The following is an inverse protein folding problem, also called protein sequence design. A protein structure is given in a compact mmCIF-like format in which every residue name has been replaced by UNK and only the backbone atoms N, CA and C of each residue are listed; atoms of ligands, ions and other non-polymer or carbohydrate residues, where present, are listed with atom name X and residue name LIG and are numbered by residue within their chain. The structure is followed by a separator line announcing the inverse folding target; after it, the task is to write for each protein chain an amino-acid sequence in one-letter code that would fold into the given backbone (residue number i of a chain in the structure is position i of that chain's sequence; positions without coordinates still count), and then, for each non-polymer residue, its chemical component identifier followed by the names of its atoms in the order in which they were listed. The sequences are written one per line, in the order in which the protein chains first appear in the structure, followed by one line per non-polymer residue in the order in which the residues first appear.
data_IF_705996617735
#
_entry.id   IF_705996617735
#
_cell.length_a   1.000
_cell.length_b   1.000
_cell.length_c   1.000
_cell.angle_alpha   90.00
_cell.angle_beta   90.00
_cell.angle_gamma   90.00
#
_symmetry.space_group_name_H-M   'P 1'
#
loop_
_entity.id
_entity.type
_entity.pdbx_description
1 polymer ?
#
# COMPACT_ATOMS: atom_id res chain seq x y z
N UNK A 1 3.89 0.27 -41.02
CA UNK A 1 3.15 1.36 -40.53
C UNK A 1 1.79 1.22 -39.81
N UNK A 2 0.91 -0.25 -40.08
CA UNK A 2 -0.29 -0.28 -39.08
C UNK A 2 0.11 -1.06 -37.96
N UNK A 3 1.09 -1.14 -37.43
CA UNK A 3 1.53 -2.09 -36.48
C UNK A 3 2.11 -0.92 -35.21
N UNK A 4 3.02 0.01 -35.77
CA UNK A 4 3.18 1.11 -34.59
C UNK A 4 2.26 1.83 -34.00
N UNK A 5 1.26 2.18 -34.85
CA UNK A 5 -0.08 2.77 -34.20
C UNK A 5 -0.77 1.77 -33.47
N UNK A 6 -1.47 0.40 -33.39
CA UNK A 6 -1.80 -0.72 -32.34
C UNK A 6 -0.92 -0.46 -31.16
N UNK A 7 0.24 -0.41 -31.40
CA UNK A 7 1.33 0.15 -30.08
C UNK A 7 0.77 1.76 -29.28
N UNK A 8 0.65 2.42 -29.84
CA UNK A 8 0.49 3.50 -29.05
C UNK A 8 -1.01 3.75 -28.96
N UNK A 9 -2.20 2.89 -29.24
CA UNK A 9 -3.12 2.63 -29.02
C UNK A 9 -3.73 1.90 -28.16
N UNK A 10 -2.92 1.30 -27.77
CA UNK A 10 -2.95 0.08 -26.33
C UNK A 10 -2.16 0.49 -25.19
N UNK A 11 -1.23 0.76 -25.11
CA UNK A 11 0.22 1.26 -23.99
C UNK A 11 -0.46 2.64 -23.47
N UNK A 12 -1.48 3.66 -24.37
CA UNK A 12 -2.19 4.54 -23.90
C UNK A 12 -3.61 4.26 -22.89
N UNK A 13 -4.35 3.24 -23.58
CA UNK A 13 -5.68 2.86 -23.32
C UNK A 13 -5.50 1.77 -21.83
N UNK A 14 -4.35 1.14 -21.52
CA UNK A 14 -4.46 0.26 -20.28
C UNK A 14 -4.11 0.78 -19.10
N UNK A 15 -3.35 1.98 -19.33
CA UNK A 15 -2.33 2.83 -18.14
C UNK A 15 -3.44 3.83 -18.28
N UNK A 16 -4.34 5.02 -18.98
CA UNK A 16 -5.18 5.42 -18.97
C UNK A 16 -6.95 5.44 -18.42
N UNK A 17 -6.76 3.69 -18.98
CA UNK A 17 -8.33 3.37 -17.97
C UNK A 17 -8.32 3.34 -16.31
N UNK A 18 -6.92 3.04 -15.75
CA UNK A 18 -6.79 3.65 -14.30
C UNK A 18 -6.77 4.91 -14.04
N UNK A 19 -7.03 5.66 -15.23
CA UNK A 19 -6.75 7.49 -14.65
C UNK A 19 -8.70 7.92 -15.28
N UNK A 20 -9.40 7.14 -15.87
CA UNK A 20 -10.62 7.39 -16.48
C UNK A 20 -11.88 7.11 -15.01
N UNK A 21 -11.37 6.42 -14.37
CA UNK A 21 -12.12 5.80 -13.26
C UNK A 21 -12.89 6.30 -12.32
N UNK A 22 -12.10 7.75 -12.22
CA UNK A 22 -12.07 8.61 -10.59
C UNK A 22 -13.04 10.12 -11.24
N UNK A 23 -13.98 10.12 -12.36
CA UNK A 23 -14.87 11.11 -12.84
C UNK A 23 -16.64 10.44 -12.12
N UNK A 24 -16.83 10.91 -10.68
CA UNK A 24 -17.68 11.26 -10.23
C UNK A 24 -18.02 12.14 -8.86
N UNK A 25 -18.98 13.32 -9.50
CA UNK A 25 -19.52 14.08 -8.28
C UNK A 25 -18.43 15.40 -7.37
N UNK A 26 -18.32 16.39 -8.27
CA UNK A 26 -17.99 17.91 -7.72
C UNK A 26 -19.02 17.75 -6.66
N UNK A 27 -18.98 18.53 -5.58
CA UNK A 27 -20.23 19.82 -5.11
C UNK A 27 -18.65 20.66 -4.31
N UNK A 28 -19.67 21.68 -4.72
CA UNK A 28 -18.95 23.33 -4.30
C UNK A 28 -18.92 23.85 -2.61
N UNK A 29 -17.68 24.59 -2.45
CA UNK A 29 -17.59 24.58 -0.64
C UNK A 29 -18.67 26.56 -0.37
N UNK A 30 -18.87 26.06 0.22
CA UNK A 30 -20.18 27.24 0.66
C UNK A 30 -18.88 27.83 2.17
N UNK A 31 -18.37 28.90 1.60
CA UNK A 31 -18.03 29.75 2.99
C UNK A 31 -19.06 30.08 4.05
N UNK A 32 -18.21 30.15 5.98
CA UNK A 32 -18.94 30.98 6.20
C UNK A 32 -17.11 31.65 7.62
N UNK A 33 -17.80 33.03 7.37
CA UNK A 33 -16.87 33.81 7.88
C UNK A 33 -17.43 34.28 9.50
N UNK A 34 -16.26 34.53 10.26
CA UNK A 34 -16.31 35.57 11.61
C UNK A 34 -17.09 34.50 12.76
N UNK A 35 -16.32 35.26 13.93
CA UNK A 35 -16.83 35.31 15.15
C UNK A 35 -15.91 35.38 16.06
N UNK A 36 -15.16 36.57 16.72
CA UNK A 36 -15.03 37.13 17.74
C UNK A 36 -14.28 36.50 19.10
N UNK A 37 -13.50 37.42 19.80
CA UNK A 37 -13.31 37.21 21.50
C UNK A 37 -12.03 37.14 21.89
N UNK A 38 -11.80 38.42 22.59
CA UNK A 38 -10.49 38.52 22.95
C UNK A 38 -10.25 38.13 24.03
N UNK A 39 -9.12 38.45 25.14
CA UNK A 39 -8.82 37.67 26.56
C UNK A 39 -7.57 37.24 26.98
N UNK A 40 -6.69 38.57 26.98
CA UNK A 40 -4.73 38.46 27.54
C UNK A 40 -5.18 38.66 29.22
N UNK A 41 -4.35 37.77 30.06
CA UNK A 41 -3.78 37.72 30.98
C UNK A 41 -3.54 36.96 31.22
N UNK A 42 -2.24 35.97 31.92
CA UNK A 42 -1.23 37.01 32.19
C UNK A 42 0.06 36.11 32.93
N UNK A 43 0.98 36.53 32.16
CA UNK A 43 2.33 36.02 32.81
C UNK A 43 2.84 35.65 34.58
N UNK A 44 3.02 34.42 34.71
CA UNK A 44 4.21 34.22 35.73
C UNK A 44 4.91 33.04 35.80
N UNK A 45 6.47 33.81 35.48
CA UNK A 45 7.44 32.36 35.68
C UNK A 45 8.33 31.98 36.64
N UNK A 46 7.60 30.69 36.97
CA UNK A 46 8.58 29.94 37.88
C UNK A 46 10.31 30.40 38.52
N UNK A 47 10.94 30.35 39.08
CA UNK A 47 11.91 29.72 39.22
C UNK A 47 12.93 28.33 40.47
N UNK A 48 13.73 28.20 40.99
CA UNK A 48 14.12 26.57 40.05
C UNK A 48 14.77 25.71 41.86
N UNK A 49 14.90 24.43 41.60
CA UNK A 49 15.56 23.37 42.24
C UNK A 49 17.03 23.75 42.26
N UNK A 50 17.73 23.41 43.07
CA UNK A 50 18.70 22.23 43.23
C UNK A 50 18.86 21.47 44.27
N UNK A 51 19.45 20.41 43.70
CA UNK A 51 19.99 18.88 44.92
C UNK A 51 21.85 19.11 45.09
N UNK A 52 21.73 17.88 45.87
CA UNK A 52 21.58 17.05 46.50
C UNK A 52 22.24 17.48 48.08
N UNK A 53 22.07 16.04 48.69
CA UNK A 53 23.26 15.42 49.61
C UNK A 53 22.92 13.79 50.55
N UNK A 54 23.58 13.38 50.05
CA UNK A 54 23.53 11.91 50.39
C UNK A 54 23.72 12.01 51.77
N UNK A 55 23.65 10.59 52.39
CA UNK A 55 23.92 9.44 53.66
C UNK A 55 23.27 8.02 53.45
N UNK A 56 24.07 7.62 53.49
CA UNK A 56 24.19 6.14 53.66
C UNK A 56 23.44 5.44 54.51
N UNK A 57 22.74 4.46 55.33
CA UNK A 57 23.10 3.46 55.91
C UNK A 57 22.97 2.04 55.94
N UNK A 58 23.86 0.96 55.80
CA UNK A 58 23.67 -0.29 56.13
C UNK A 58 22.79 -0.12 56.89
N UNK A 59 22.14 -1.51 56.33
CA UNK A 59 21.47 -2.34 57.41
C UNK A 59 21.55 -3.71 56.15
N UNK A 60 21.83 -5.11 56.68
CA UNK A 60 21.91 -5.87 55.90
C UNK A 60 20.24 -7.15 56.33
N UNK A 61 19.89 -7.66 55.38
CA UNK A 61 19.52 -9.06 55.68
C UNK A 61 19.42 -10.04 54.87
N UNK A 62 20.14 -11.14 54.68
CA UNK A 62 20.37 -12.26 53.93
C UNK A 62 18.74 -12.71 53.49
N UNK A 63 18.31 -12.99 52.43
CA UNK A 63 17.15 -13.67 52.02
C UNK A 63 17.11 -14.09 50.88
N UNK A 64 17.18 -15.59 50.69
CA UNK A 64 16.96 -16.13 49.86
C UNK A 64 15.54 -16.03 48.73
N UNK A 65 15.95 -15.05 47.06
CA UNK A 65 14.68 -15.20 46.44
C UNK A 65 15.07 -16.03 45.37
N UNK A 66 14.61 -16.88 45.71
CA UNK A 66 14.70 -18.37 44.90
C UNK A 66 13.67 -18.17 43.43
N UNK A 67 14.27 -18.46 42.45
CA UNK A 67 13.53 -18.95 41.07
C UNK A 67 12.26 -18.00 40.67
N UNK A 68 12.42 -17.11 39.44
CA UNK A 68 11.21 -17.45 38.57
C UNK A 68 11.99 -15.74 37.53
N UNK A 69 12.88 -16.58 36.46
CA UNK A 69 13.16 -15.74 35.84
C UNK A 69 13.93 -16.60 34.21
N UNK A 70 12.46 -17.50 33.96
CA UNK A 70 12.42 -17.78 32.72
C UNK A 70 10.92 -17.79 32.09
N UNK A 71 10.10 -17.30 32.41
CA UNK A 71 8.55 -16.80 32.01
C UNK A 71 8.53 -15.83 30.90
N UNK A 72 9.48 -14.76 30.76
CA UNK A 72 9.35 -13.48 30.06
C UNK A 72 10.16 -13.67 28.88
N UNK A 73 10.67 -14.39 28.21
CA UNK A 73 11.26 -14.69 26.26
C UNK A 73 9.88 -15.09 25.47
N UNK A 74 8.42 -15.86 25.69
CA UNK A 74 7.17 -15.92 24.93
C UNK A 74 7.06 -14.91 24.76
N UNK A 75 6.86 -13.94 25.63
CA UNK A 75 5.68 -12.54 25.10
C UNK A 75 6.78 -11.42 24.32
N UNK A 76 7.93 -11.58 23.68
CA UNK A 76 8.33 -10.65 23.04
C UNK A 76 8.41 -11.63 21.86
N UNK A 77 8.49 -12.91 21.57
CA UNK A 77 7.72 -13.47 20.26
C UNK A 77 6.25 -13.85 19.88
N UNK A 78 5.82 -12.70 20.57
CA UNK A 78 4.08 -12.51 19.62
C UNK A 78 4.84 -11.37 18.49
N UNK A 79 5.79 -11.81 17.89
CA UNK A 79 6.19 -11.10 16.30
C UNK A 79 5.37 -10.40 15.60
N UNK A 80 4.35 -9.67 15.93
CA UNK A 80 3.63 -9.42 15.18
C UNK A 80 2.96 -9.90 13.81
N UNK A 81 2.13 -10.85 14.33
CA UNK A 81 1.24 -11.88 13.56
C UNK A 81 0.55 -11.59 12.71
N UNK A 82 0.49 -12.43 11.38
CA UNK A 82 -0.71 -12.60 10.99
C UNK A 82 -1.83 -12.64 11.37
N UNK A 83 -2.93 -11.43 10.58
CA UNK A 83 -4.39 -11.64 11.54
C UNK A 83 -4.60 -12.88 10.68
N UNK A 84 -4.71 -14.43 11.21
CA UNK A 84 -4.89 -15.55 11.21
C UNK A 84 -6.59 -15.57 10.87
N UNK A 85 -7.35 -15.47 10.46
CA UNK A 85 -8.68 -16.14 10.69
C UNK A 85 -9.20 -17.53 11.26
N UNK A 86 -9.97 -17.91 12.11
CA UNK A 86 -10.43 -18.95 12.21
C UNK A 86 -10.83 -19.91 10.76
N UNK A 87 -10.60 -21.38 10.57
CA UNK A 87 -10.59 -21.87 9.94
C UNK A 87 -11.97 -22.24 9.67
N UNK A 88 -12.83 -22.36 10.09
CA UNK A 88 -14.33 -21.99 9.55
C UNK A 88 -15.02 -20.59 8.92
N UNK A 89 -14.18 -19.80 8.69
CA UNK A 89 -14.56 -18.10 8.14
C UNK A 89 -13.19 -18.47 6.75
N UNK A 90 -12.80 -19.17 6.49
CA UNK A 90 -11.67 -19.39 5.31
C UNK A 90 -12.95 -19.38 4.28
N UNK A 91 -12.54 -18.46 2.75
CA UNK A 91 -13.21 -18.72 1.79
C UNK A 91 -12.28 -20.27 1.17
N UNK A 92 -13.07 -20.93 0.80
CA UNK A 92 -12.37 -22.21 0.15
C UNK A 92 -11.66 -22.31 -1.26
N UNK A 93 -12.70 -21.38 -1.64
CA UNK A 93 -11.88 -21.16 -3.30
C UNK A 93 -11.70 -19.86 -3.37
N UNK A 94 -10.80 -18.96 -3.40
CA UNK A 94 -10.00 -17.85 -3.75
C UNK A 94 -8.97 -17.45 -4.99
N UNK A 95 -9.55 -16.75 -6.22
CA UNK A 95 -8.95 -16.85 -7.42
C UNK A 95 -8.85 -15.23 -8.10
N UNK A 96 -7.43 -14.76 -7.79
CA UNK A 96 -7.29 -13.06 -8.00
C UNK A 96 -6.39 -13.48 -9.28
N UNK A 97 -7.39 -12.56 -10.08
CA UNK A 97 -7.30 -11.88 -11.49
C UNK A 97 -6.69 -10.76 -11.33
N UNK A 98 -4.97 -10.73 -11.72
CA UNK A 98 -4.14 -9.24 -11.69
C UNK A 98 -3.34 -9.21 -12.22
N UNK A 99 -2.56 -8.21 -12.25
CA UNK A 99 -1.50 -8.01 -13.17
C UNK A 99 -0.04 -7.46 -11.90
N UNK A 100 1.13 -8.17 -11.85
CA UNK A 100 1.72 -8.63 -10.40
C UNK A 100 2.22 -6.77 -10.28
N UNK A 101 2.47 -6.48 -11.23
CA UNK A 101 2.96 -4.83 -10.98
C UNK A 101 2.26 -3.70 -10.44
N UNK A 102 0.56 -4.03 -10.92
CA UNK A 102 -0.49 -3.10 -10.26
C UNK A 102 -0.75 -2.80 -8.96
N UNK A 103 -0.39 -1.30 -8.86
CA UNK A 103 -0.93 -0.99 -7.85
C UNK A 103 -2.23 -1.46 -6.71
N UNK A 104 -2.93 -1.41 -7.48
CA UNK A 104 -4.34 -1.97 -7.26
C UNK A 104 -4.94 -3.28 -6.57
N UNK A 105 -4.12 -3.80 -7.25
CA UNK A 105 -4.18 -5.83 -7.51
C UNK A 105 -2.97 -6.31 -5.98
N UNK A 106 -1.53 -5.32 -5.85
CA UNK A 106 -1.32 -5.43 -4.70
C UNK A 106 -1.95 -4.79 -3.34
N UNK A 107 -2.71 -4.28 -3.67
CA UNK A 107 -3.65 -3.82 -2.25
C UNK A 107 -4.39 -5.12 -1.87
N UNK A 108 -5.05 -5.59 -3.21
CA UNK A 108 -5.93 -6.93 -2.39
C UNK A 108 -4.96 -7.94 -2.42
N UNK A 109 -3.78 -8.43 -2.96
CA UNK A 109 -2.93 -8.94 -2.21
C UNK A 109 -2.10 -9.02 -0.66
N UNK A 110 -1.81 -7.59 -0.10
CA UNK A 110 -1.73 -6.54 0.89
C UNK A 110 -2.68 -7.07 2.15
N UNK A 111 -4.02 -7.39 1.66
CA UNK A 111 -4.97 -8.06 2.70
C UNK A 111 -5.57 -9.37 2.58
N UNK A 112 -5.10 -9.82 1.77
CA UNK A 112 -5.14 -11.55 1.54
C UNK A 112 -4.21 -12.24 1.99
N UNK A 113 -2.55 -11.65 2.02
CA UNK A 113 -1.29 -11.95 2.49
C UNK A 113 -1.38 -11.87 4.31
N UNK A 114 -2.00 -10.11 4.84
CA UNK A 114 -1.81 -10.33 6.35
C UNK A 114 -2.83 -10.72 6.98
N UNK A 115 -4.42 -11.20 6.17
CA UNK A 115 -4.89 -11.59 6.45
C UNK A 115 -4.88 -13.52 6.92
N UNK A 116 -3.35 -14.01 6.41
CA UNK A 116 -3.34 -15.53 5.81
C UNK A 116 -4.45 -15.90 4.99
N UNK A 117 -4.96 -15.27 3.89
CA UNK A 117 -6.09 -15.70 3.26
C UNK A 117 -5.81 -16.91 1.74
N UNK A 118 -5.82 -18.12 1.51
CA UNK A 118 -5.06 -18.93 0.50
C UNK A 118 -5.89 -18.28 -0.41
N UNK A 119 -4.94 -18.21 -1.52
CA UNK A 119 -5.61 -18.00 -2.84
C UNK A 119 -4.67 -18.28 -4.13
N UNK A 120 -5.43 -18.44 -5.08
CA UNK A 120 -4.87 -18.78 -6.57
C UNK A 120 -4.66 -17.50 -7.08
N UNK A 121 -3.72 -17.13 -7.93
CA UNK A 121 -3.32 -16.12 -8.91
C UNK A 121 -3.44 -16.30 -10.54
N UNK A 122 -4.49 -16.26 -11.13
CA UNK A 122 -4.42 -15.94 -12.97
C UNK A 122 -3.95 -14.77 -13.33
N UNK A 123 -2.92 -14.72 -13.32
CA UNK A 123 -2.00 -12.93 -14.42
C UNK A 123 -2.47 -13.12 -15.18
N UNK A 124 -3.40 -11.91 -15.54
CA UNK A 124 -3.87 -11.45 -16.92
C UNK A 124 -3.29 -11.28 -17.73
N UNK A 125 -3.45 -11.82 -19.34
CA UNK A 125 -2.61 -10.38 -20.59
C UNK A 125 -3.05 -9.48 -20.44
N UNK A 126 -1.87 -8.35 -20.37
CA UNK A 126 -2.66 -6.79 -20.68
C UNK A 126 -2.59 -6.86 -21.90
N UNK A 127 -2.24 -7.49 -22.87
CA UNK A 127 -2.75 -7.06 -24.13
C UNK A 127 -3.74 -7.90 -24.84
N UNK A 128 -3.66 -8.76 -24.35
CA UNK A 128 -5.32 -9.97 -25.04
C UNK A 128 -6.60 -10.05 -23.72
N UNK A 129 -6.31 -9.65 -22.61
CA UNK A 129 -7.23 -10.39 -21.58
C UNK A 129 -8.03 -11.20 -21.61
N UNK A 130 -7.63 -12.20 -22.24
CA UNK A 130 -7.96 -13.52 -22.75
C UNK A 130 -8.57 -13.97 -21.06
N UNK A 131 -8.36 -13.89 -20.74
CA UNK A 131 -8.21 -14.21 -18.60
C UNK A 131 -9.52 -13.93 -18.24
N UNK A 132 -9.49 -12.71 -18.21
CA UNK A 132 -11.29 -12.03 -17.92
C UNK A 132 -12.53 -11.93 -18.87
N UNK A 133 -12.16 -13.14 -19.93
CA UNK A 133 -12.95 -12.17 -21.48
C UNK A 133 -14.78 -12.93 -20.46
N UNK A 134 -14.89 -13.67 -19.83
CA UNK A 134 -16.27 -13.83 -19.20
C UNK A 134 -16.50 -12.69 -18.28
N UNK A 135 -15.69 -11.82 -17.87
CA UNK A 135 -16.61 -10.91 -17.07
C UNK A 135 -16.87 -9.55 -17.69
N UNK A 136 -17.68 -9.09 -17.59
CA UNK A 136 -17.88 -7.75 -17.94
C UNK A 136 -17.16 -6.34 -17.82
N UNK A 137 -16.54 -6.74 -16.42
CA UNK A 137 -15.96 -6.27 -15.79
C UNK A 137 -14.14 -6.06 -16.59
N UNK A 138 -13.97 -5.40 -17.82
CA UNK A 138 -12.91 -5.40 -18.17
C UNK A 138 -11.41 -4.68 -17.81
N UNK A 139 -10.99 -4.97 -16.46
CA UNK A 139 -10.09 -4.05 -15.40
C UNK A 139 -9.71 -5.52 -14.50
N UNK A 140 -8.71 -4.82 -13.66
CA UNK A 140 -7.99 -5.56 -12.93
C UNK A 140 -7.68 -5.10 -11.31
N UNK A 141 -8.16 -5.60 -9.89
CA UNK A 141 -8.45 -6.97 -9.91
C UNK A 141 -9.91 -7.22 -10.01
N UNK A 142 -9.69 -8.67 -10.48
CA UNK A 142 -11.17 -9.38 -9.95
C UNK A 142 -10.72 -10.51 -9.07
N UNK A 143 -11.30 -10.38 -7.97
CA UNK A 143 -11.20 -12.03 -6.75
C UNK A 143 -12.42 -12.50 -7.16
N UNK A 144 -12.75 -13.69 -7.48
CA UNK A 144 -13.33 -14.75 -7.53
C UNK A 144 -13.55 -15.53 -6.30
N UNK A 145 -14.45 -14.80 -5.03
CA UNK A 145 -14.65 -15.78 -3.99
C UNK A 145 -16.25 -17.05 -4.11
N UNK A 146 -15.68 -18.21 -3.87
CA UNK A 146 -16.61 -19.51 -3.69
C UNK A 146 -17.83 -18.95 -5.08
N UNK A 147 -17.23 -18.71 -6.26
CA UNK A 147 -18.32 -18.37 -7.44
C UNK A 147 -18.93 -16.96 -7.62
N UNK A 148 -18.46 -16.23 -6.02
CA UNK A 148 -19.07 -15.02 -6.32
C UNK A 148 -17.78 -14.23 -7.18
N UNK A 149 -18.04 -13.15 -7.63
CA UNK A 149 -16.84 -12.10 -8.71
C UNK A 149 -17.02 -10.91 -7.90
N UNK A 150 -15.86 -10.46 -7.15
CA UNK A 150 -15.79 -8.89 -6.78
C UNK A 150 -14.75 -8.05 -7.86
N UNK A 151 -15.27 -6.92 -7.76
CA UNK A 151 -14.91 -6.12 -8.51
C UNK A 151 -14.33 -4.89 -7.93
N UNK A 152 -13.07 -3.94 -8.70
CA UNK A 152 -12.65 -2.87 -7.65
C UNK A 152 -12.17 -2.88 -6.10
N UNK A 153 -10.76 -2.57 -6.47
CA UNK A 153 -9.95 -3.26 -5.60
C UNK A 153 -10.59 -2.54 -4.28
N UNK A 154 -11.02 -1.48 -3.96
CA UNK A 154 -11.34 -0.63 -2.74
C UNK A 154 -12.61 -1.45 -2.02
N UNK A 155 -13.70 -1.51 -3.17
CA UNK A 155 -15.16 -2.77 -2.93
C UNK A 155 -14.65 -3.90 -2.45
N UNK A 156 -13.49 -4.90 -3.33
CA UNK A 156 -13.29 -5.97 -2.68
C UNK A 156 -12.50 -6.22 -1.63
N UNK A 157 -11.52 -5.48 -1.09
CA UNK A 157 -11.48 -5.31 0.29
C UNK A 157 -12.05 -5.14 1.13
N UNK A 158 -13.16 -4.27 1.04
CA UNK A 158 -14.64 -3.74 1.98
C UNK A 158 -15.50 -4.79 1.92
N UNK A 159 -15.59 -5.86 1.34
CA UNK A 159 -16.34 -6.97 1.23
C UNK A 159 -15.70 -7.52 1.77
N UNK A 160 -14.39 -8.11 2.02
CA UNK A 160 -13.88 -9.07 2.84
C UNK A 160 -13.73 -8.96 4.11
N UNK A 161 -13.67 -7.48 3.85
CA UNK A 161 -13.10 -7.34 5.61
C UNK A 161 -14.91 -7.76 6.71
N UNK A 162 -15.93 -6.89 5.92
CA UNK A 162 -17.18 -7.07 6.44
C UNK A 162 -17.46 -8.41 6.60
N UNK A 163 -16.95 -9.69 5.56
CA UNK A 163 -17.47 -10.84 5.91
C UNK A 163 -16.29 -11.56 7.02
N UNK A 164 -15.06 -11.01 7.36
CA UNK A 164 -14.66 -11.65 8.62
C UNK A 164 -14.72 -10.50 9.64
N UNK A 165 -15.01 -10.14 10.03
CA UNK A 165 -15.15 -9.12 11.28
C UNK A 165 -16.68 -8.17 10.68
N UNK A 166 -17.58 -8.99 11.32
CA UNK A 166 -19.10 -8.23 11.11
C UNK A 166 -19.48 -7.17 11.76
N UNK A 167 -18.90 -7.79 13.40
CA UNK A 167 -19.12 -6.54 14.13
C UNK A 167 -18.26 -5.12 14.31
N UNK A 168 -17.26 -5.16 13.47
CA UNK A 168 -16.59 -3.94 13.60
C UNK A 168 -17.40 -2.57 13.21
N UNK A 169 -18.28 -2.29 12.98
CA UNK A 169 -19.40 -1.55 12.90
C UNK A 169 -19.06 -0.08 12.07
N UNK A 170 -17.72 0.19 12.08
CA UNK A 170 -16.97 1.97 11.93
C UNK A 170 -15.84 1.84 11.47
N UNK A 171 -15.55 1.69 10.04
CA UNK A 171 -14.56 2.07 9.80
C UNK A 171 -13.84 3.38 10.56
N UNK A 172 -12.92 3.78 10.88
CA UNK A 172 -12.10 4.92 11.67
C UNK A 172 -12.40 6.34 10.09
N UNK A 173 -13.00 7.04 10.52
CA UNK A 173 -13.02 8.28 9.57
C UNK A 173 -11.34 8.75 9.01
N UNK A 174 -10.20 8.47 9.92
CA UNK A 174 -9.30 8.81 9.39
C UNK A 174 -8.66 7.30 8.50
N UNK A 175 -8.90 6.11 8.85
CA UNK A 175 -8.60 5.21 7.37
C UNK A 175 -9.23 5.32 6.95
N UNK A 176 -10.70 5.99 6.65
CA UNK A 176 -11.20 6.10 4.89
C UNK A 176 -10.70 7.35 4.55
N UNK A 177 -10.33 8.34 4.65
CA UNK A 177 -9.53 9.23 4.49
C UNK A 177 -7.71 9.05 3.57
N UNK A 178 -7.19 8.41 4.79
CA UNK A 178 -5.79 7.55 3.92
C UNK A 178 -5.98 6.86 2.91
N UNK A 179 -7.23 5.77 3.09
CA UNK A 179 -7.80 4.89 1.60
C UNK A 179 -7.90 5.60 0.51
N UNK A 180 -8.50 6.93 0.81
CA UNK A 180 -8.71 7.70 0.03
C UNK A 180 -7.56 8.61 -0.55
N UNK A 181 -6.80 8.83 0.13
CA UNK A 181 -5.84 9.43 0.03
C UNK A 181 -4.74 8.42 -1.38
N UNK A 182 -4.96 7.24 -0.87
CA UNK A 182 -3.92 6.29 -1.24
C UNK A 182 -4.72 6.16 -3.25
N UNK A 183 -5.58 6.21 -3.81
CA UNK A 183 -6.30 6.05 -4.46
C UNK A 183 -6.38 7.52 -5.77
N UNK A 184 -6.27 8.32 -4.49
CA UNK A 184 -6.35 9.76 -5.54
C UNK A 184 -5.03 10.71 -4.95
N UNK A 185 -4.46 10.12 -4.67
CA UNK A 185 -3.06 10.78 -4.78
C UNK A 185 -1.29 9.86 -4.68
N UNK A 186 -1.93 9.09 -4.10
CA UNK A 186 -0.34 8.23 -3.84
C UNK A 186 0.10 6.89 -4.85
N UNK A 187 -1.15 6.84 -5.56
CA UNK A 187 -0.60 6.34 -6.85
C UNK A 187 -0.56 7.19 -8.29
N UNK A 188 -0.88 8.19 -8.14
CA UNK A 188 -0.75 9.30 -9.39
C UNK A 188 0.66 9.66 -9.32
N UNK A 189 1.41 9.60 -8.10
CA UNK A 189 2.59 10.16 -7.80
C UNK A 189 3.64 8.62 -8.30
N UNK A 190 3.29 7.63 -8.51
CA UNK A 190 3.84 6.59 -8.64
C UNK A 190 4.00 6.54 -9.95
N UNK A 191 3.50 6.49 -10.95
CA UNK A 191 4.33 6.05 -12.46
C UNK A 191 4.90 7.73 -13.43
N UNK A 192 4.79 8.85 -12.57
CA UNK A 192 5.66 10.21 -13.17
C UNK A 192 7.27 9.73 -12.60
N UNK A 193 6.97 9.14 -11.74
CA UNK A 193 8.31 8.40 -10.54
C UNK A 193 9.38 7.47 -11.17
N UNK A 194 8.58 6.33 -12.20
CA UNK A 194 8.95 4.58 -12.25
C UNK A 194 9.11 5.19 -13.86
N UNK A 195 8.85 6.21 -14.50
CA UNK A 195 8.49 6.53 -15.65
C UNK A 195 10.02 7.59 -16.21
N UNK A 196 10.45 8.35 -15.04
CA UNK A 196 10.78 9.59 -14.62
C UNK A 196 12.33 9.80 -16.48
N UNK A 197 12.85 8.92 -16.29
CA UNK A 197 13.94 8.56 -16.92
C UNK A 197 13.70 7.46 -18.23
N UNK A 198 14.56 7.41 -18.84
CA UNK A 198 14.67 6.23 -19.75
C UNK A 198 15.21 5.12 -19.21
N UNK A 199 16.03 5.44 -18.64
CA UNK A 199 16.55 3.86 -18.18
C UNK A 199 15.49 3.54 -16.86
N UNK A 200 15.35 4.64 -15.70
CA UNK A 200 14.22 3.52 -15.05
C UNK A 200 12.79 3.14 -15.69
N UNK A 201 12.63 4.10 -16.63
CA UNK A 201 11.63 3.39 -17.45
C UNK A 201 11.59 1.98 -17.90
N UNK A 202 12.78 1.65 -18.59
CA UNK A 202 13.21 0.93 -18.93
C UNK A 202 13.63 -0.88 -17.49
N UNK A 203 13.86 -0.40 -16.74
CA UNK A 203 14.45 -1.16 -15.32
C UNK A 203 12.71 -1.65 -15.32
N UNK A 204 11.79 -0.52 -14.87
CA UNK A 204 9.83 -0.70 -14.85
C UNK A 204 9.08 -1.83 -15.90
N UNK A 205 9.58 -1.83 -17.18
CA UNK A 205 9.38 -1.95 -17.79
C UNK A 205 9.67 -3.99 -18.37
N UNK A 206 10.95 -3.88 -17.79
CA UNK A 206 11.74 -5.06 -17.77
C UNK A 206 11.26 -6.26 -16.74
N UNK A 207 10.54 -5.50 -15.33
CA UNK A 207 10.06 -6.27 -14.52
C UNK A 207 8.51 -6.50 -14.57
N UNK A 208 7.96 -5.52 -15.49
CA UNK A 208 6.70 -5.81 -15.82
C UNK A 208 6.45 -7.13 -16.67
N UNK A 209 7.78 -6.57 -18.32
CA UNK A 209 7.86 -8.10 -18.96
C UNK A 209 8.31 -9.46 -18.21
N UNK A 210 9.28 -9.64 -17.05
CA UNK A 210 9.37 -10.64 -16.52
C UNK A 210 8.53 -11.05 -15.71
N UNK A 211 7.28 -10.25 -15.04
CA UNK A 211 6.51 -10.86 -13.85
C UNK A 211 5.31 -10.47 -14.70
N UNK A 212 4.90 -10.21 -15.72
CA UNK A 212 3.63 -10.29 -16.36
C UNK A 212 3.42 -11.64 -17.18
N UNK A 213 2.12 -11.87 -17.69
CA UNK A 213 1.80 -12.93 -18.38
C UNK A 213 1.81 -12.41 -19.81
N UNK A 214 2.94 -12.50 -20.22
CA UNK A 214 3.34 -12.20 -21.92
C UNK A 214 4.50 -13.52 -23.01
N UNK A 215 3.97 -13.69 -24.05
CA UNK A 215 4.60 -14.73 -24.80
C UNK A 215 6.18 -13.78 -24.82
N UNK A 216 7.04 -14.69 -25.48
CA UNK A 216 8.19 -14.10 -25.50
C UNK A 216 8.49 -13.13 -26.54
N UNK A 217 7.84 -13.25 -27.80
CA UNK A 217 7.53 -11.72 -28.66
C UNK A 217 7.73 -10.60 -28.08
N UNK A 218 5.78 -10.90 -27.23
CA UNK A 218 5.15 -9.93 -26.67
C UNK A 218 6.29 -9.02 -25.88
N UNK A 219 7.28 -10.13 -24.25
CA UNK A 219 8.11 -9.67 -23.64
C UNK A 219 9.00 -8.70 -23.90
N UNK A 220 10.02 -8.44 -25.17
CA UNK A 220 10.45 -7.89 -25.68
C UNK A 220 9.90 -6.74 -26.08
N UNK A 221 8.72 -6.06 -26.96
CA UNK A 221 7.80 -5.50 -27.19
C UNK A 221 7.45 -4.52 -26.19
N UNK A 222 6.83 -5.36 -25.46
CA UNK A 222 6.29 -4.78 -23.70
C UNK A 222 7.77 -3.62 -23.44
N UNK A 223 9.21 -4.40 -23.12
CA UNK A 223 10.01 -3.62 -22.77
C UNK A 223 10.40 -3.18 -23.42
N UNK A 224 10.88 -2.61 -24.20
CA UNK A 224 11.37 -1.62 -25.38
C UNK A 224 9.85 -0.41 -25.56
N UNK A 225 9.34 -1.05 -26.18
CA UNK A 225 8.09 0.12 -26.87
C UNK A 225 7.18 0.60 -25.98
N UNK A 226 6.71 -0.08 -24.69
CA UNK A 226 6.15 0.13 -23.78
C UNK A 226 7.10 0.92 -23.10
N UNK A 227 8.33 0.78 -22.51
CA UNK A 227 9.01 1.73 -22.04
C UNK A 227 9.12 3.14 -22.92
N UNK A 228 8.97 2.78 -23.79
CA UNK A 228 9.50 4.73 -24.68
C UNK A 228 8.18 5.11 -24.28
N UNK A 229 6.91 4.08 -24.56
CA UNK A 229 5.51 4.95 -24.64
C UNK A 229 5.32 5.30 -23.28
N UNK A 230 5.48 4.76 -22.08
CA UNK A 230 5.48 5.17 -20.70
C UNK A 230 6.34 6.23 -20.16
N UNK A 231 7.66 6.69 -20.93
CA UNK A 231 8.28 7.99 -20.58
C UNK A 231 7.50 9.07 -20.89
N UNK A 232 6.97 9.34 -22.63
CA UNK A 232 6.52 10.10 -22.69
C UNK A 232 5.04 10.14 -22.16
N UNK A 233 4.27 9.33 -21.55
CA UNK A 233 2.93 9.32 -20.90
C UNK A 233 3.21 9.66 -19.41
N UNK A 234 4.41 9.35 -18.66
CA UNK A 234 4.91 9.75 -17.27
C UNK A 234 4.92 11.28 -17.90
N UNK A 235 5.50 11.94 -18.54
CA UNK A 235 5.70 13.27 -18.56
C UNK A 235 4.23 14.13 -18.90
N UNK A 236 2.63 13.41 -19.57
CA UNK A 236 1.96 13.83 -19.70
C UNK A 236 1.23 13.90 -18.17
N UNK A 237 1.59 12.72 -17.64
CA UNK A 237 0.59 12.93 -16.01
C UNK A 237 1.49 13.67 -15.04
N UNK A 238 2.58 13.67 -15.19
CA UNK A 238 3.40 14.93 -14.38
C UNK A 238 2.60 16.27 -14.85
N UNK A 239 2.24 16.92 -15.82
CA UNK A 239 1.33 17.90 -16.01
C UNK A 239 0.35 17.37 -16.09
N UNK A 240 -0.63 16.26 -15.63
CA UNK A 240 -2.34 16.37 -15.46
C UNK A 240 -2.50 16.79 -13.92
N UNK A 241 -1.48 15.92 -13.26
CA UNK A 241 -1.38 16.32 -11.96
C UNK A 241 -0.60 17.36 -10.93
N UNK A 242 -0.20 18.18 -11.75
CA UNK A 242 0.68 19.54 -11.27
C UNK A 242 1.71 19.13 -10.40
N UNK A 243 2.40 17.92 -11.32
CA UNK A 243 4.01 17.55 -10.65
C UNK A 243 4.91 18.40 -11.34
N UNK A 244 5.72 19.71 -10.28
CA UNK A 244 6.68 19.72 -10.80
C UNK A 244 7.65 18.93 -10.70
N UNK A 245 8.25 18.61 -9.67
CA UNK A 245 9.63 17.55 -9.17
C UNK A 245 8.91 16.05 -8.85
N UNK A 246 9.34 15.58 -9.75
CA UNK A 246 8.84 13.92 -9.65
C UNK A 246 9.61 13.35 -8.58
N UNK A 247 10.74 13.67 -8.25
CA UNK A 247 11.17 13.05 -7.37
C UNK A 247 11.13 13.67 -5.58
N UNK A 248 10.75 14.94 -5.61
CA UNK A 248 10.40 15.45 -4.37
C UNK A 248 8.67 15.05 -4.01
N UNK A 249 8.16 15.26 -4.99
CA UNK A 249 6.53 15.00 -5.20
C UNK A 249 6.36 13.30 -4.16
N UNK A 250 7.73 12.07 -4.66
CA UNK A 250 7.61 10.94 -4.09
C UNK A 250 7.68 10.99 -2.97
N UNK A 251 8.88 12.11 -2.20
CA UNK A 251 9.26 12.26 -0.99
C UNK A 251 8.40 12.87 -0.22
N UNK A 252 7.69 13.66 -0.79
CA UNK A 252 6.33 14.51 0.29
C UNK A 252 5.50 13.76 0.32
N UNK A 253 5.23 12.24 -0.60
CA UNK A 253 4.07 11.62 -0.36
C UNK A 253 4.22 10.62 0.80
N UNK A 254 5.46 10.49 0.83
CA UNK A 254 5.92 9.49 1.60
C UNK A 254 6.29 10.22 3.41
N UNK A 255 6.83 11.06 3.19
CA UNK A 255 6.55 12.19 4.77
C UNK A 255 5.44 12.09 4.64
N UNK A 256 4.44 12.90 4.25
CA UNK A 256 3.41 12.95 4.55
C UNK A 256 2.37 11.92 4.88
N UNK A 257 2.71 10.54 4.82
CA UNK A 257 2.18 9.06 5.40
C UNK A 257 3.03 9.13 6.57
N UNK A 258 4.48 9.25 6.48
CA UNK A 258 5.12 9.08 7.70
C UNK A 258 4.52 9.34 8.87
N UNK A 259 4.64 11.11 8.65
CA UNK A 259 3.72 12.21 9.63
C UNK A 259 2.12 11.81 10.43
N UNK A 260 1.42 11.26 9.20
CA UNK A 260 -0.18 10.43 9.40
C UNK A 260 0.42 9.54 10.64
N UNK A 261 1.38 8.50 11.00
CA UNK A 261 1.67 7.62 11.96
C UNK A 261 1.56 8.41 12.91
N UNK A 262 2.11 9.47 13.14
CA UNK A 262 1.90 10.27 14.53
C UNK A 262 3.29 9.67 15.58
N UNK A 263 3.93 8.80 15.21
CA UNK A 263 4.73 8.20 16.10
C UNK A 263 4.04 6.32 16.47
N UNK A 264 3.12 6.16 15.36
CA UNK A 264 2.81 4.64 16.03
C UNK A 264 3.32 3.95 15.25
N UNK A 265 3.16 2.84 15.63
CA UNK A 265 3.71 1.70 14.93
C UNK A 265 3.04 1.93 13.14
N UNK A 266 1.44 1.08 13.23
CA UNK A 266 0.80 1.75 11.72
C UNK A 266 -0.16 2.75 12.07
N UNK A 267 -0.22 3.14 11.25
CA UNK A 267 -2.20 3.94 11.64
C UNK A 267 -3.30 3.21 12.22
N UNK A 268 -3.16 1.65 11.99
CA UNK A 268 -4.10 1.13 13.11
C UNK A 268 -3.38 0.96 14.53
N UNK A 269 -2.44 1.78 15.10
CA UNK A 269 -1.84 1.32 16.03
C UNK A 269 -1.14 0.25 16.59
N UNK A 270 -1.29 -0.63 16.96
CA UNK A 270 -0.66 -2.13 17.34
C UNK A 270 -0.63 -2.98 16.43
N UNK A 271 -1.37 -2.81 15.51
CA UNK A 271 -1.62 -3.43 14.00
C UNK A 271 -2.04 -2.82 13.07
N UNK A 272 -1.68 -3.11 11.71
CA UNK A 272 -1.63 -2.94 10.44
C UNK A 272 -3.47 -2.35 10.45
N UNK A 273 -3.89 -1.20 9.83
CA UNK A 273 -5.63 -1.42 9.37
C UNK A 273 -5.04 -1.82 7.83
N UNK A 274 -6.76 -0.83 7.45
CA UNK A 274 -6.70 -0.82 5.41
C UNK A 274 -6.05 0.14 5.20
N UNK A 275 -5.52 1.05 5.78
CA UNK A 275 -4.97 2.29 5.39
C UNK A 275 -3.19 1.48 4.86
N UNK A 276 -3.15 1.17 6.36
CA UNK A 276 -1.48 0.49 6.25
C UNK A 276 -1.29 -0.52 4.66
N UNK A 277 -2.25 -1.21 4.89
CA UNK A 277 -2.52 -2.00 3.59
C UNK A 277 -2.82 -1.88 2.47
N UNK A 278 -3.35 -0.64 2.39
CA UNK A 278 -3.61 -0.25 1.18
C UNK A 278 -1.93 0.51 0.37
N UNK A 279 -1.69 1.51 1.39
CA UNK A 279 -0.16 2.24 1.04
C UNK A 279 0.71 1.11 0.86
N UNK A 280 1.31 0.05 1.76
CA UNK A 280 2.22 -0.86 1.56
C UNK A 280 1.59 -1.47 0.24
N UNK A 281 0.74 -2.18 -0.04
CA UNK A 281 0.23 -2.55 -1.31
C UNK A 281 0.49 -1.47 -2.81
N UNK A 282 0.41 -0.60 -2.55
CA UNK A 282 1.07 0.34 -3.64
C UNK A 282 2.10 0.86 -3.47
N UNK A 283 2.69 0.64 -2.52
CA UNK A 283 4.49 1.13 -2.47
C UNK A 283 4.85 -0.18 -3.10
N UNK A 284 4.91 -1.38 -2.86
CA UNK A 284 5.47 -3.02 -3.00
C UNK A 284 5.81 -3.21 -4.35
N UNK A 285 5.13 -2.83 -5.34
CA UNK A 285 5.45 -3.19 -6.84
C UNK A 285 7.06 -2.36 -7.02
N UNK A 286 7.17 -1.39 -6.42
CA UNK A 286 8.20 -0.43 -6.68
C UNK A 286 9.43 -0.28 -5.25
N UNK A 287 9.33 -0.99 -4.35
CA UNK A 287 9.85 -1.21 -3.52
C UNK A 287 11.85 -1.24 -4.01
N UNK A 288 11.78 -2.44 -4.50
CA UNK A 288 13.36 -2.67 -5.50
C UNK A 288 13.73 -2.06 -6.56
N UNK A 289 12.60 -1.08 -7.06
CA UNK A 289 13.24 -0.21 -8.31
C UNK A 289 13.78 0.75 -7.79
N UNK A 290 14.70 1.56 -8.66
CA UNK A 290 15.54 2.13 -8.58
C UNK A 290 14.66 3.53 -7.64
N UNK A 291 13.74 3.69 -8.05
CA UNK A 291 12.48 4.99 -7.77
C UNK A 291 11.89 4.42 -6.17
N UNK A 292 12.00 3.57 -5.56
CA UNK A 292 11.37 2.99 -4.36
C UNK A 292 12.97 2.91 -3.13
N UNK A 293 14.07 2.55 -3.78
CA UNK A 293 15.00 2.96 -3.09
C UNK A 293 15.58 3.95 -2.69
N UNK A 294 15.56 4.60 -3.14
CA UNK A 294 16.05 6.78 -3.63
C UNK A 294 15.09 7.22 -2.47
N UNK A 295 13.47 6.74 -2.91
CA UNK A 295 12.29 6.98 -1.54
C UNK A 295 12.89 6.65 -0.31
N UNK A 296 13.33 5.12 0.07
CA UNK A 296 13.50 4.65 1.10
C UNK A 296 14.54 5.18 1.74
N UNK A 297 15.65 5.98 1.52
CA UNK A 297 17.18 5.73 1.42
C UNK A 297 16.76 7.74 1.85
N UNK A 298 15.95 8.44 1.13
CA UNK A 298 15.40 9.92 1.46
C UNK A 298 14.57 10.32 2.51
N UNK A 299 13.80 9.15 2.81
CA UNK A 299 12.42 9.49 4.11
C UNK A 299 12.54 8.28 5.01
N UNK A 300 11.76 9.19 5.97
CA UNK A 300 11.74 7.93 7.10
C UNK A 300 10.74 6.67 6.73
N UNK A 301 9.93 6.73 5.39
CA UNK A 301 9.22 5.35 5.43
C UNK A 301 9.85 4.29 5.57
N UNK A 302 11.32 3.96 5.63
CA UNK A 302 11.87 2.70 5.73
C UNK A 302 11.23 2.04 6.83
N UNK A 303 11.30 2.68 8.00
CA UNK A 303 11.18 1.89 9.43
C UNK A 303 9.67 1.43 9.24
N UNK A 304 8.65 2.03 8.60
CA UNK A 304 7.43 1.37 9.20
C UNK A 304 6.88 0.74 7.90
N UNK A 305 7.75 0.59 6.62
CA UNK A 305 7.73 -0.31 5.54
C UNK A 305 8.62 -1.65 6.04
N UNK A 306 9.63 -1.83 6.73
CA UNK A 306 9.80 -3.26 7.59
C UNK A 306 8.88 -3.51 8.07
N UNK A 307 8.54 -3.24 9.09
CA UNK A 307 7.33 -3.04 9.94
C UNK A 307 5.98 -3.58 9.30
N UNK A 308 5.71 -3.32 8.32
CA UNK A 308 4.55 -3.81 7.27
C UNK A 308 4.75 -5.10 6.38
N UNK A 309 6.53 -5.41 6.07
CA UNK A 309 6.89 -6.58 5.55
C UNK A 309 7.06 -7.35 6.65
N UNK A 310 7.00 -7.15 8.12
CA UNK A 310 7.46 -8.21 9.09
C UNK A 310 5.83 -8.64 9.20
N UNK A 311 4.81 -7.72 9.16
CA UNK A 311 3.97 -8.05 9.89
C UNK A 311 2.75 -8.20 8.58
N UNK A 312 2.47 -8.55 7.27
CA UNK A 312 1.98 -9.01 6.23
C UNK A 312 2.51 -10.29 6.01
N UNK A 313 3.88 -10.52 6.05
CA UNK A 313 4.58 -11.53 6.03
C UNK A 313 4.79 -12.41 4.41
N UNK A 314 5.31 -13.53 4.53
CA UNK A 314 4.92 -14.07 2.93
C UNK A 314 3.80 -14.19 2.49
N UNK A 315 3.86 -14.63 1.20
CA UNK A 315 2.62 -14.26 0.21
C UNK A 315 1.80 -15.73 0.63
N UNK A 316 0.65 -15.42 0.98
CA UNK A 316 -0.97 -17.02 0.63
C UNK A 316 -1.05 -17.20 -0.14
N UNK A 317 -0.20 -17.14 -1.21
CA UNK A 317 -0.50 -17.40 -2.40
C UNK A 317 -0.19 -18.95 -2.86
N UNK A 318 -1.38 -19.90 -3.09
CA UNK A 318 -1.21 -21.45 -3.35
C UNK A 318 -0.43 -21.41 -4.95
N UNK A 319 1.28 -22.05 -4.80
CA UNK A 319 1.51 -22.49 -6.49
C UNK A 319 0.63 -23.68 -6.74
N UNK A 320 0.45 -23.80 -8.13
CA UNK A 320 0.57 -25.03 -8.97
C UNK A 320 0.87 -26.19 -8.37
N UNK A 321 1.01 -27.03 -7.59
CA UNK A 321 1.31 -28.46 -7.14
C UNK A 321 1.46 -28.22 -5.50
N UNK A 322 0.46 -27.93 -4.76
CA UNK A 322 0.15 -27.95 -3.61
C UNK A 322 -1.35 -27.79 -3.82
N UNK A 323 -1.91 -29.06 -3.90
CA UNK A 323 -3.12 -29.80 -3.91
C UNK A 323 -2.72 -31.31 -2.84
#
# INVERSE_FOLDING_TARGET
MRSLRAAHSLASRSLLLSARALHGATASPAAVAAGAGGGRWGNNPSPPSPAPSSRALQGGIAGAVSFSLTFATVAAAEVQAKERLPADLLPQNVVLYQYQACPFCNKVRAFLDYHDIPYKVVEVNPLSKKEIKWSEYKKVPILTVDGENLVDSSDIINKLQRKISPDVESTSEEETKWRRWVDEHLVHVLSPNIYRTTSEALESFDYIANNGNFSFTERFAVKYAGAAAMYFVSKKLKKKYNITDERASLYDAANTWTEALNGRNFLGGAKPNLADLAVFGVLRPIRYLRSGKDMVEHTQIGEWYQRMEDAVGEASRIEEGQE
#
